data_IF_910109586399
#
_entry.id   IF_910109586399
#
_cell.length_a   1.000
_cell.length_b   1.000
_cell.length_c   1.000
_cell.angle_alpha   90.00
_cell.angle_beta   90.00
_cell.angle_gamma   90.00
#
_symmetry.space_group_name_H-M   'P 1'
#
loop_
_entity.id
_entity.type
_entity.pdbx_description
1 polymer ?
#
# COMPACT_ATOMS: atom_id res chain seq x y z
N UNK A 1 -1.54 16.92 -0.75
CA UNK A 1 -0.13 17.35 0.29
C UNK A 1 0.05 16.07 0.90
N UNK A 2 1.28 15.99 0.31
CA UNK A 2 2.19 14.66 0.07
C UNK A 2 2.53 13.83 1.37
N UNK A 3 2.28 12.86 2.16
CA UNK A 3 2.25 12.29 3.06
C UNK A 3 3.81 10.79 2.70
N UNK A 4 4.49 11.32 4.02
CA UNK A 4 5.47 10.63 4.26
C UNK A 4 5.48 9.04 4.46
N UNK A 5 5.69 8.28 3.30
CA UNK A 5 5.77 6.50 3.54
C UNK A 5 5.94 6.15 4.57
N UNK A 6 5.93 5.51 5.36
CA UNK A 6 6.85 4.32 6.33
C UNK A 6 6.57 2.88 6.36
N UNK A 7 7.63 2.23 6.04
CA UNK A 7 7.53 0.66 5.13
C UNK A 7 7.67 -0.23 6.60
N UNK A 8 7.06 -0.55 6.94
CA UNK A 8 7.20 -1.83 7.68
C UNK A 8 8.03 -2.80 7.35
N UNK A 9 8.75 -3.81 8.24
CA UNK A 9 9.48 -5.08 8.06
C UNK A 9 8.46 -6.10 7.22
N UNK A 10 7.39 -6.30 7.47
CA UNK A 10 6.36 -6.97 6.50
C UNK A 10 6.51 -6.33 5.48
N UNK A 11 6.01 -5.03 5.22
CA UNK A 11 5.96 -4.56 3.70
C UNK A 11 7.13 -4.95 3.24
N UNK A 12 8.29 -4.49 3.37
CA UNK A 12 9.53 -4.72 2.42
C UNK A 12 9.87 -6.18 2.11
N UNK A 13 9.32 -7.21 3.34
CA UNK A 13 9.31 -8.79 3.08
C UNK A 13 8.44 -9.10 1.70
N UNK A 14 7.16 -8.45 1.84
CA UNK A 14 6.50 -9.06 0.87
C UNK A 14 6.63 -8.40 -0.59
N UNK A 15 7.05 -7.05 -0.48
CA UNK A 15 7.29 -6.55 -1.84
C UNK A 15 8.79 -6.82 -2.21
N UNK A 16 9.69 -7.62 -1.58
CA UNK A 16 10.78 -8.51 -2.23
C UNK A 16 10.70 -9.76 -2.88
N UNK A 17 9.06 -10.41 -1.92
CA UNK A 17 8.67 -11.49 -2.75
C UNK A 17 8.08 -11.32 -3.83
N UNK A 18 6.98 -10.51 -3.98
CA UNK A 18 6.57 -10.16 -5.19
C UNK A 18 7.18 -10.02 -6.32
N UNK A 19 8.19 -8.62 -5.97
CA UNK A 19 9.35 -8.89 -7.38
C UNK A 19 10.19 -9.72 -7.57
N UNK A 20 9.99 -10.62 -6.83
CA UNK A 20 10.88 -11.96 -7.42
C UNK A 20 10.41 -12.78 -8.51
N UNK A 21 9.11 -13.01 -7.76
CA UNK A 21 7.95 -13.66 -7.99
C UNK A 21 7.59 -13.13 -9.90
N UNK A 22 7.40 -11.48 -9.73
CA UNK A 22 6.74 -10.74 -10.93
C UNK A 22 7.46 -9.56 -10.73
N UNK A 23 8.60 -9.68 -11.83
CA UNK A 23 9.86 -8.52 -12.00
C UNK A 23 9.11 -7.07 -12.72
N UNK A 24 7.86 -7.65 -13.57
CA UNK A 24 6.84 -6.58 -14.27
C UNK A 24 6.46 -5.91 -13.21
N UNK A 25 5.94 -6.06 -12.06
CA UNK A 25 5.21 -5.70 -11.06
C UNK A 25 5.67 -4.52 -10.69
N UNK A 26 6.92 -4.24 -10.36
CA UNK A 26 7.82 -2.99 -10.28
C UNK A 26 7.31 -1.54 -10.52
N UNK A 27 6.92 -1.09 -11.80
CA UNK A 27 6.62 -0.29 -12.43
C UNK A 27 4.89 0.32 -11.89
N UNK A 28 3.92 -0.89 -11.86
CA UNK A 28 3.03 -0.71 -10.98
C UNK A 28 2.96 -0.39 -9.91
N UNK A 29 3.93 -1.08 -9.18
CA UNK A 29 4.03 -0.96 -7.63
C UNK A 29 4.91 1.01 -7.32
N UNK A 30 5.54 1.65 -7.51
CA UNK A 30 6.24 2.32 -7.47
C UNK A 30 5.16 3.40 -8.27
N UNK A 31 4.33 3.38 -9.31
CA UNK A 31 3.51 4.93 -9.48
C UNK A 31 2.14 4.49 -8.29
N UNK A 32 1.67 3.35 -8.09
CA UNK A 32 0.96 3.47 -6.58
C UNK A 32 1.41 4.38 -5.70
N UNK A 33 2.87 3.83 -5.16
CA UNK A 33 3.61 4.01 -4.00
C UNK A 33 3.39 5.98 -3.94
N UNK A 34 3.57 6.48 -5.42
CA UNK A 34 3.93 8.06 -5.59
C UNK A 34 2.30 8.43 -5.41
N UNK A 35 1.53 7.91 -5.70
CA UNK A 35 0.24 8.54 -6.10
C UNK A 35 -0.41 8.47 -4.42
N UNK A 36 -0.36 7.24 -3.90
CA UNK A 36 -0.74 7.33 -2.54
C UNK A 36 0.14 8.36 -1.68
N UNK A 37 1.28 8.60 -1.61
CA UNK A 37 1.94 9.68 -1.01
C UNK A 37 1.35 10.87 -1.36
N UNK A 38 1.07 11.50 -2.56
CA UNK A 38 0.44 12.18 -3.36
C UNK A 38 -0.88 12.76 -2.70
N UNK A 39 -1.68 11.62 -2.60
CA UNK A 39 -3.00 11.48 -3.02
C UNK A 39 -3.56 10.25 -1.86
N UNK A 40 -4.03 9.91 -1.50
CA UNK A 40 -4.50 8.47 -0.71
C UNK A 40 -5.31 7.92 -0.97
N UNK A 41 -6.30 9.06 -1.15
CA UNK A 41 -7.97 8.94 -2.00
C UNK A 41 -8.27 9.12 -3.16
N UNK A 42 -6.79 9.42 -4.23
CA UNK A 42 -6.92 9.34 -5.52
C UNK A 42 -7.84 8.06 -5.77
N UNK A 43 -8.97 8.64 -7.16
CA UNK A 43 -10.27 7.89 -7.57
C UNK A 43 -9.21 6.28 -8.75
N UNK A 44 -8.23 6.68 -8.77
CA UNK A 44 -7.31 5.59 -9.23
C UNK A 44 -6.72 4.61 -8.40
N UNK A 45 -6.59 4.77 -7.24
CA UNK A 45 -6.03 3.61 -5.90
C UNK A 45 -7.11 3.12 -5.54
N UNK A 46 -8.55 3.35 -5.69
CA UNK A 46 -9.46 2.68 -5.38
C UNK A 46 -9.38 2.65 -3.83
N UNK A 47 -8.60 3.38 -2.89
CA UNK A 47 -8.48 3.21 -1.48
C UNK A 47 -10.01 2.77 -0.88
N UNK A 48 -10.01 2.14 0.42
CA UNK A 48 -11.03 1.61 1.23
C UNK A 48 -10.72 1.12 2.30
N UNK A 49 -11.68 1.30 3.10
CA UNK A 49 -11.52 0.35 4.18
C UNK A 49 -11.10 -0.90 4.30
N UNK A 50 -10.98 -1.78 5.42
CA UNK A 50 -10.58 -2.81 5.33
C UNK A 50 -11.76 -3.40 6.80
N UNK A 51 -12.41 -4.37 6.79
CA UNK A 51 -13.38 -4.81 7.85
C UNK A 51 -12.34 -6.20 8.75
N UNK A 52 -13.30 -7.05 9.49
CA UNK A 52 -12.62 -7.97 9.89
C UNK A 52 -10.99 -7.46 10.84
N UNK A 53 -10.84 -8.44 11.11
CA UNK A 53 -9.17 -8.70 11.43
C UNK A 53 -7.85 -7.61 10.87
N UNK A 54 -8.74 -6.92 9.88
CA UNK A 54 -7.84 -5.88 9.36
C UNK A 54 -8.52 -4.62 9.89
N UNK A 55 -9.63 -4.08 10.53
CA UNK A 55 -10.14 -3.00 10.91
C UNK A 55 -9.27 -2.21 11.10
N UNK A 56 -9.16 -0.82 10.80
CA UNK A 56 -7.91 -0.02 11.12
C UNK A 56 -7.30 0.54 9.72
N UNK A 57 -7.22 -0.78 9.19
CA UNK A 57 -6.21 -0.79 8.21
C UNK A 57 -7.35 -0.26 6.81
N UNK A 58 -6.73 0.17 5.34
CA UNK A 58 -6.81 0.44 4.36
C UNK A 58 -6.10 -0.41 3.59
N UNK A 59 -6.98 -0.69 2.24
CA UNK A 59 -6.21 -0.67 0.65
C UNK A 59 -6.55 -0.48 -0.12
N UNK A 60 -4.98 -0.05 -1.52
CA UNK A 60 -5.17 0.37 -2.61
C UNK A 60 -5.30 -0.15 -3.64
N UNK A 61 -5.50 -0.13 -5.12
CA UNK A 61 -4.65 -1.25 -6.09
C UNK A 61 -3.39 -0.15 -6.34
N UNK A 62 -2.50 -1.24 -7.11
CA UNK A 62 -1.91 -0.73 -7.96
C UNK A 62 -1.35 -1.76 -8.55
N UNK A 63 -1.92 -1.41 -9.98
CA UNK A 63 -2.64 -2.44 -11.16
C UNK A 63 -3.40 -3.25 -10.79
N UNK A 64 -4.16 -4.04 -12.04
CA UNK A 64 -4.43 -4.44 -12.08
C UNK A 64 -5.12 -6.01 -10.80
N UNK A 65 -4.02 -6.20 -10.51
CA UNK A 65 -4.48 -7.33 -9.30
C UNK A 65 -3.32 -7.03 -8.07
N UNK A 66 -2.35 -6.61 -7.95
CA UNK A 66 -2.34 -5.29 -6.72
C UNK A 66 -2.76 -4.81 -5.68
N UNK A 67 -2.38 -5.40 -4.71
CA UNK A 67 -3.17 -4.43 -3.31
C UNK A 67 -2.05 -3.84 -2.32
N UNK A 68 -2.14 -3.02 -2.02
CA UNK A 68 -1.36 -2.73 -1.05
C UNK A 68 -2.46 -2.40 0.28
N UNK A 69 -1.79 -2.83 1.27
CA UNK A 69 -2.44 -2.31 2.89
C UNK A 69 -1.48 -1.59 3.52
N UNK A 70 -2.29 -0.66 4.36
CA UNK A 70 -1.65 0.88 4.60
C UNK A 70 -2.69 0.95 6.08
N UNK A 71 -1.98 1.61 6.84
CA UNK A 71 -2.76 2.25 8.02
C UNK A 71 -1.85 4.11 7.99
N UNK A 72 -3.14 4.80 8.47
CA UNK A 72 -2.90 6.50 8.76
C UNK A 72 -2.40 6.58 9.81
N UNK A 73 -1.50 7.06 10.15
CA UNK A 73 -0.27 6.79 11.32
C UNK A 73 0.16 8.56 11.94
N UNK A 74 0.15 8.66 12.89
CA UNK A 74 0.35 9.99 13.28
C UNK A 74 1.84 9.78 13.37
N UNK A 75 3.12 10.80 12.97
CA UNK A 75 4.38 10.75 12.75
C UNK A 75 5.17 11.97 12.62
N UNK A 76 5.46 12.52 13.48
CA UNK A 76 6.63 13.48 13.84
C UNK A 76 5.22 15.11 13.81
N UNK A 77 4.08 14.99 14.05
CA UNK A 77 3.10 15.56 13.97
C UNK A 77 2.09 15.88 12.99
N UNK A 78 2.69 15.10 11.60
CA UNK A 78 1.70 15.58 10.97
C UNK A 78 0.96 13.68 10.41
N UNK A 79 0.25 13.74 9.58
CA UNK A 79 0.16 12.23 8.99
C UNK A 79 0.77 11.83 7.98
N UNK A 80 0.92 10.39 8.34
CA UNK A 80 1.98 9.68 7.43
C UNK A 80 1.12 8.27 7.13
N UNK A 81 1.78 7.33 6.38
CA UNK A 81 0.68 6.64 5.55
C UNK A 81 2.39 5.21 6.34
N UNK A 82 1.79 4.56 6.49
CA UNK A 82 2.57 2.85 7.17
C UNK A 82 1.94 1.71 6.05
N UNK A 83 2.90 1.34 5.87
CA UNK A 83 2.78 0.44 4.64
C UNK A 83 2.79 -0.92 5.22
N UNK A 84 1.94 -1.88 5.13
CA UNK A 84 1.75 -3.04 5.89
C UNK A 84 2.42 -4.50 5.35
N UNK A 85 1.46 -4.31 4.18
CA UNK A 85 1.83 -5.27 2.91
C UNK A 85 1.82 -4.89 1.63
N UNK A 86 1.89 -5.97 0.80
CA UNK A 86 1.69 -5.87 -0.48
C UNK A 86 1.74 -7.28 -0.89
N UNK A 87 0.64 -7.45 -1.84
CA UNK A 87 0.62 -8.49 -2.84
C UNK A 87 -0.63 -8.36 -3.68
N UNK A 88 -0.90 -9.98 -4.49
CA UNK A 88 -1.91 -10.20 -4.86
C UNK A 88 -3.32 -10.25 -4.08
N UNK A 89 -4.94 -9.56 -4.83
CA UNK A 89 -5.66 -9.93 -4.18
C UNK A 89 -5.92 -11.04 -3.24
N UNK A 90 -5.57 -12.10 -3.56
CA UNK A 90 -5.71 -13.49 -2.99
C UNK A 90 -4.56 -13.95 -1.67
N UNK A 91 -3.79 -13.09 -2.08
CA UNK A 91 -2.65 -12.90 -1.22
C UNK A 91 -2.92 -12.01 0.16
N UNK A 92 -3.61 -11.23 0.07
CA UNK A 92 -3.57 -10.04 1.03
C UNK A 92 -4.85 -10.20 1.51
N UNK A 93 -6.26 -10.35 0.99
CA UNK A 93 -7.43 -10.74 1.87
C UNK A 93 -7.29 -12.25 2.21
#
# INVERSE_FOLDING_TARGET
MRRLLLRSAAFVRAARRLLKKNPEAAPNLQVALELLAEDAFHPALKTHKLKGELAGSWACSAGYDLRIVFELVQHDGAEAILLQTVGTHDEVY
#
